data_IF_563078441724
#
_entry.id   IF_563078441724
#
_cell.length_a   1.000
_cell.length_b   1.000
_cell.length_c   1.000
_cell.angle_alpha   90.00
_cell.angle_beta   90.00
_cell.angle_gamma   90.00
#
_symmetry.space_group_name_H-M   'P 1'
#
loop_
_entity.id
_entity.type
_entity.pdbx_description
1 polymer ?
#
# COMPACT_ATOMS: atom_id res chain seq x y z
N UNK A 1 3.26 -74.89 -34.34
CA UNK A 1 4.03 -73.76 -33.50
C UNK A 1 2.91 -73.01 -33.37
N UNK A 2 2.57 -72.35 -32.36
CA UNK A 2 2.30 -70.77 -32.29
C UNK A 2 3.35 -69.76 -32.37
N UNK A 3 3.39 -68.88 -32.86
CA UNK A 3 4.07 -67.30 -32.66
C UNK A 3 4.73 -66.95 -31.67
N UNK A 4 5.92 -66.69 -31.38
CA UNK A 4 6.53 -66.18 -30.33
C UNK A 4 6.15 -64.72 -30.08
N UNK A 5 5.45 -64.44 -29.05
CA UNK A 5 4.70 -63.21 -28.62
C UNK A 5 6.02 -62.00 -28.27
N UNK A 6 6.60 -61.21 -29.51
CA UNK A 6 7.51 -60.38 -28.79
C UNK A 6 7.13 -59.02 -27.91
N UNK A 7 7.44 -59.46 -26.40
CA UNK A 7 6.91 -58.29 -26.25
C UNK A 7 8.23 -57.12 -25.75
N UNK A 8 7.38 -56.12 -27.05
CA UNK A 8 8.43 -54.71 -26.60
C UNK A 8 8.59 -54.31 -25.26
N UNK A 9 9.61 -54.01 -24.89
CA UNK A 9 9.94 -53.21 -23.62
C UNK A 9 9.40 -52.10 -24.08
N UNK A 10 8.72 -51.58 -22.98
CA UNK A 10 8.31 -50.21 -22.80
C UNK A 10 9.86 -49.44 -23.02
N UNK A 11 10.42 -48.59 -23.78
CA UNK A 11 11.55 -47.35 -24.17
C UNK A 11 11.53 -46.96 -22.74
N UNK A 12 12.73 -46.84 -21.95
CA UNK A 12 12.77 -46.20 -20.75
C UNK A 12 13.05 -44.98 -20.85
N UNK A 13 11.99 -44.08 -21.35
CA UNK A 13 12.12 -42.47 -21.06
C UNK A 13 13.29 -42.06 -20.29
N UNK A 14 14.45 -42.03 -21.13
CA UNK A 14 15.83 -41.52 -20.72
C UNK A 14 15.46 -39.88 -20.37
N UNK A 15 15.09 -39.33 -18.79
CA UNK A 15 14.82 -38.33 -18.64
C UNK A 15 16.12 -37.23 -19.02
N UNK A 16 15.99 -35.94 -19.75
CA UNK A 16 17.36 -35.63 -20.12
C UNK A 16 18.06 -34.92 -19.07
N UNK A 17 19.21 -35.61 -19.22
CA UNK A 17 20.48 -35.25 -17.73
C UNK A 17 20.34 -33.60 -17.88
N UNK A 18 20.03 -33.08 -16.83
CA UNK A 18 19.61 -31.97 -16.23
C UNK A 18 20.90 -31.35 -16.64
N UNK A 19 21.85 -30.51 -17.52
CA UNK A 19 22.52 -29.63 -18.04
C UNK A 19 22.84 -28.72 -16.84
N UNK A 20 23.25 -28.40 -16.09
CA UNK A 20 23.29 -27.21 -15.05
C UNK A 20 23.88 -26.14 -16.17
N UNK A 21 22.68 -24.95 -16.27
CA UNK A 21 22.77 -23.72 -17.42
C UNK A 21 23.85 -22.94 -16.48
N UNK A 22 24.77 -22.53 -16.58
CA UNK A 22 25.56 -21.63 -15.60
C UNK A 22 24.93 -20.23 -15.33
N UNK A 23 24.03 -19.72 -16.85
CA UNK A 23 23.30 -18.61 -16.48
C UNK A 23 22.16 -18.79 -15.57
N UNK A 24 21.49 -20.23 -15.42
CA UNK A 24 20.56 -20.14 -14.42
C UNK A 24 21.20 -20.41 -12.89
N UNK A 25 22.18 -20.59 -12.47
CA UNK A 25 22.45 -20.63 -11.47
C UNK A 25 23.08 -19.13 -11.57
N UNK A 26 23.59 -18.11 -12.23
CA UNK A 26 23.43 -16.65 -11.82
C UNK A 26 22.21 -16.33 -11.74
N UNK A 27 21.35 -16.17 -12.55
CA UNK A 27 19.78 -15.59 -11.66
C UNK A 27 19.21 -16.18 -10.97
N UNK A 28 19.70 -17.19 -10.06
CA UNK A 28 19.11 -17.85 -9.37
C UNK A 28 19.71 -17.20 -8.26
N UNK A 29 21.25 -17.27 -8.10
CA UNK A 29 22.23 -16.26 -7.13
C UNK A 29 21.69 -14.50 -7.29
N UNK A 30 21.30 -14.00 -8.11
CA UNK A 30 20.95 -12.63 -8.00
C UNK A 30 19.27 -12.69 -7.35
N UNK A 31 18.22 -13.37 -7.68
CA UNK A 31 17.14 -13.60 -6.82
C UNK A 31 17.26 -13.96 -5.57
N UNK A 32 18.40 -14.75 -5.00
CA UNK A 32 18.40 -14.92 -3.44
C UNK A 32 18.62 -13.59 -2.80
N UNK A 33 19.97 -12.99 -2.98
CA UNK A 33 20.73 -11.98 -3.38
C UNK A 33 19.57 -10.46 -3.08
N UNK A 34 18.96 -10.65 -3.82
CA UNK A 34 17.52 -9.39 -3.78
C UNK A 34 16.70 -10.17 -2.82
N UNK A 35 16.29 -11.28 -2.45
CA UNK A 35 15.01 -11.68 -1.99
C UNK A 35 16.06 -11.91 -0.26
N UNK A 36 17.43 -11.84 -0.01
CA UNK A 36 18.04 -11.93 1.30
C UNK A 36 17.97 -10.02 1.73
N UNK A 37 18.10 -9.32 0.86
CA UNK A 37 18.33 -7.86 1.16
C UNK A 37 17.21 -7.37 1.38
N UNK A 38 15.74 -7.59 0.72
CA UNK A 38 14.60 -7.62 1.37
C UNK A 38 13.86 -7.80 2.61
N UNK A 39 14.32 -9.26 2.19
CA UNK A 39 14.12 -9.49 4.36
C UNK A 39 15.10 -8.89 5.00
N UNK A 40 16.52 -9.01 5.13
CA UNK A 40 17.20 -8.30 5.89
C UNK A 40 16.91 -6.46 5.79
N UNK A 41 16.58 -5.87 4.71
CA UNK A 41 15.71 -4.49 5.04
C UNK A 41 14.43 -4.68 5.87
N UNK A 42 13.91 -5.93 5.54
CA UNK A 42 12.10 -5.76 6.73
C UNK A 42 12.72 -5.95 7.86
N UNK A 43 13.65 -6.80 8.58
CA UNK A 43 14.00 -6.98 9.53
C UNK A 43 14.66 -5.59 10.34
N UNK A 44 15.19 -5.12 9.61
CA UNK A 44 15.78 -4.10 10.01
C UNK A 44 14.72 -2.61 10.47
N UNK A 45 14.18 -2.76 9.50
CA UNK A 45 13.44 -1.24 9.82
C UNK A 45 12.25 -1.81 11.27
N UNK A 46 12.13 -3.71 11.12
CA UNK A 46 11.01 -3.69 12.25
C UNK A 46 12.29 -3.60 13.19
N UNK A 47 13.42 -3.66 13.57
CA UNK A 47 14.35 -3.51 15.17
C UNK A 47 14.83 -2.15 15.17
N UNK A 48 14.48 -1.44 14.44
CA UNK A 48 14.71 0.20 14.32
C UNK A 48 13.57 0.81 14.75
N UNK A 49 12.54 0.47 14.59
CA UNK A 49 11.24 1.09 15.40
C UNK A 49 10.71 0.06 16.41
N UNK A 50 11.35 -1.26 16.87
CA UNK A 50 10.86 -1.46 18.35
C UNK A 50 12.02 -1.39 19.34
N UNK A 51 12.88 -0.90 19.25
CA UNK A 51 13.63 -0.46 20.33
C UNK A 51 13.23 1.37 20.84
N UNK A 52 13.05 1.89 20.25
CA UNK A 52 12.37 3.38 20.31
C UNK A 52 10.83 3.28 20.97
N UNK A 53 9.97 1.89 20.79
CA UNK A 53 8.77 1.62 20.94
C UNK A 53 9.02 0.95 22.45
N UNK A 54 10.02 0.23 22.79
CA UNK A 54 10.51 -0.51 23.95
C UNK A 54 10.40 0.31 25.05
N UNK A 55 11.76 1.38 24.44
CA UNK A 55 12.14 2.85 25.64
C UNK A 55 10.49 3.60 26.10
N UNK A 56 9.86 4.04 25.04
CA UNK A 56 8.44 4.34 25.00
C UNK A 56 7.67 3.93 25.84
N UNK A 57 7.42 2.66 25.68
CA UNK A 57 6.74 2.16 27.07
C UNK A 57 6.71 1.81 27.94
N UNK A 58 8.63 1.84 28.16
CA UNK A 58 9.26 1.87 29.48
C UNK A 58 8.31 3.56 30.31
N UNK A 59 8.63 4.35 29.90
CA UNK A 59 7.85 5.83 30.19
C UNK A 59 6.23 6.15 30.04
N UNK A 60 5.42 5.90 29.42
CA UNK A 60 3.97 5.64 28.87
C UNK A 60 3.43 4.37 29.29
N UNK A 61 2.68 4.31 30.33
CA UNK A 61 2.05 3.33 30.43
C UNK A 61 0.95 2.73 29.06
N UNK A 62 1.31 1.71 28.66
CA UNK A 62 0.53 1.18 27.63
C UNK A 62 -0.94 1.76 27.48
N UNK A 63 -1.71 1.49 28.58
CA UNK A 63 -2.76 1.19 28.91
C UNK A 63 -3.31 2.90 28.93
N UNK A 64 -2.75 3.87 29.38
CA UNK A 64 -2.24 5.72 29.10
C UNK A 64 -2.89 5.77 27.43
N UNK A 65 -2.15 4.93 27.17
CA UNK A 65 -1.71 5.38 25.28
C UNK A 65 -3.03 4.64 25.17
N UNK A 66 -3.53 3.43 25.10
CA UNK A 66 -4.97 3.58 24.03
C UNK A 66 -6.32 4.27 24.85
N UNK A 67 -6.24 4.28 25.47
CA UNK A 67 -7.68 5.08 26.44
C UNK A 67 -7.21 6.43 26.94
N UNK A 68 -6.27 7.20 26.72
CA UNK A 68 -6.23 8.93 27.11
C UNK A 68 -6.65 9.27 25.54
N UNK A 69 -7.52 10.66 26.05
CA UNK A 69 -8.43 11.30 24.96
C UNK A 69 -7.32 12.53 24.28
N UNK A 70 -6.40 13.09 24.75
CA UNK A 70 -4.90 14.24 24.47
C UNK A 70 -4.10 13.67 23.86
N UNK A 71 -3.92 13.89 22.51
CA UNK A 71 -2.68 14.59 22.23
C UNK A 71 -1.86 15.39 22.33
N UNK A 72 -0.51 15.75 23.05
CA UNK A 72 0.10 16.96 22.99
C UNK A 72 1.33 16.04 23.36
N UNK A 73 2.22 15.93 22.61
CA UNK A 73 3.32 15.42 22.51
C UNK A 73 4.64 16.43 22.84
N UNK A 74 4.33 17.90 22.02
CA UNK A 74 5.19 18.46 22.02
C UNK A 74 5.26 19.91 23.53
N UNK A 75 4.24 19.47 24.51
CA UNK A 75 3.65 20.43 25.23
C UNK A 75 4.80 19.96 26.82
N UNK A 76 4.74 21.19 27.90
CA UNK A 76 5.72 20.69 28.84
C UNK A 76 4.79 19.50 29.37
N UNK A 77 3.48 19.33 29.33
CA UNK A 77 3.05 18.09 29.98
C UNK A 77 2.73 17.45 28.93
N UNK A 78 3.51 16.46 28.46
CA UNK A 78 3.40 15.32 27.22
C UNK A 78 2.63 14.58 27.83
N UNK A 79 1.00 14.60 27.00
CA UNK A 79 0.07 13.58 26.83
C UNK A 79 0.25 12.70 25.30
N UNK A 80 0.13 11.65 26.06
CA UNK A 80 0.74 10.36 24.31
C UNK A 80 -1.42 9.82 24.34
N UNK A 81 -1.95 9.91 24.31
CA UNK A 81 -3.74 9.54 24.25
C UNK A 81 -3.64 9.13 22.80
N UNK A 82 -3.86 7.93 22.48
CA UNK A 82 -4.20 7.74 21.04
C UNK A 82 -5.54 7.82 20.39
N UNK A 83 -6.86 8.14 21.12
CA UNK A 83 -7.83 7.72 21.25
C UNK A 83 -8.12 9.07 19.84
N UNK A 84 -7.80 10.42 20.28
CA UNK A 84 -8.32 11.86 18.87
C UNK A 84 -7.26 11.15 17.67
N UNK A 85 -6.06 10.90 17.70
CA UNK A 85 -5.60 10.10 16.00
C UNK A 85 -6.77 8.97 15.63
N UNK A 86 -6.89 7.96 16.29
CA UNK A 86 -7.78 6.86 15.99
C UNK A 86 -9.28 7.72 15.43
N UNK A 87 -9.64 8.49 16.36
CA UNK A 87 -10.86 8.69 16.08
C UNK A 87 -11.05 9.87 14.75
N UNK A 88 -10.13 10.23 15.21
CA UNK A 88 -9.55 11.66 13.52
C UNK A 88 -9.63 10.44 12.42
N UNK A 89 -8.75 9.25 12.27
CA UNK A 89 -8.51 8.76 11.37
C UNK A 89 -9.66 8.30 10.60
N UNK A 90 -10.61 7.49 11.83
CA UNK A 90 -11.85 6.84 11.25
C UNK A 90 -12.74 7.99 10.61
N UNK A 91 -12.83 8.95 11.37
CA UNK A 91 -13.82 10.46 10.70
C UNK A 91 -13.37 10.74 9.36
N UNK A 92 -11.81 10.91 8.78
CA UNK A 92 -11.76 11.21 8.27
C UNK A 92 -11.83 10.19 7.03
N UNK A 93 -11.20 8.97 7.31
CA UNK A 93 -11.61 7.62 5.88
C UNK A 93 -13.55 7.07 5.87
N UNK A 94 -14.07 7.79 6.72
CA UNK A 94 -15.42 7.15 6.62
C UNK A 94 -16.23 8.37 5.32
N UNK A 95 -15.50 9.58 5.44
CA UNK A 95 -16.05 10.38 4.60
C UNK A 95 -15.92 10.79 3.50
N UNK A 96 -14.17 10.41 3.40
CA UNK A 96 -13.70 10.06 2.02
C UNK A 96 -14.01 8.87 1.60
N UNK A 97 -14.33 7.87 2.34
CA UNK A 97 -15.29 6.46 1.50
C UNK A 97 -16.42 7.16 0.90
N UNK A 98 -17.19 7.28 1.89
CA UNK A 98 -18.53 7.69 1.19
C UNK A 98 -18.90 8.77 0.08
N UNK A 99 -17.68 9.29 -0.40
CA UNK A 99 -17.69 10.53 -1.01
C UNK A 99 -17.22 9.17 -2.94
N UNK A 100 -16.10 9.07 -2.15
CA UNK A 100 -15.01 8.56 -3.23
C UNK A 100 -15.69 7.34 -3.65
N UNK A 101 -16.47 6.20 -2.81
CA UNK A 101 -16.83 4.86 -3.56
C UNK A 101 -17.55 5.07 -4.19
N UNK A 102 -19.19 5.90 -4.24
CA UNK A 102 -20.28 6.06 -5.23
C UNK A 102 -19.72 6.54 -6.59
N UNK A 103 -18.94 7.81 -6.79
CA UNK A 103 -17.92 8.45 -7.97
C UNK A 103 -16.95 7.55 -8.55
N UNK A 104 -16.29 6.34 -7.84
CA UNK A 104 -15.34 5.53 -8.01
C UNK A 104 -16.28 4.16 -8.56
N UNK A 105 -17.27 3.93 -7.96
CA UNK A 105 -18.17 2.50 -8.65
C UNK A 105 -19.21 3.49 -10.05
N UNK A 106 -19.30 4.53 -10.23
CA UNK A 106 -19.95 5.41 -11.29
C UNK A 106 -19.25 5.27 -12.31
N UNK A 107 -17.98 5.63 -12.10
CA UNK A 107 -16.71 5.79 -13.27
C UNK A 107 -16.26 4.33 -13.91
N UNK A 108 -16.32 3.38 -12.78
CA UNK A 108 -15.83 1.98 -13.08
C UNK A 108 -17.25 1.26 -14.06
N UNK A 109 -18.29 1.76 -13.67
CA UNK A 109 -19.58 1.01 -14.61
C UNK A 109 -19.63 2.06 -15.67
N UNK A 110 -19.59 3.25 -15.90
CA UNK A 110 -19.50 4.87 -17.11
C UNK A 110 -18.47 3.24 -17.86
N UNK A 111 -17.09 3.55 -17.47
CA UNK A 111 -16.00 2.84 -18.43
C UNK A 111 -16.26 1.23 -18.64
N UNK A 112 -16.86 0.32 -18.10
CA UNK A 112 -17.04 -1.04 -18.30
C UNK A 112 -18.17 -0.92 -19.41
N UNK A 113 -19.17 -0.50 -19.15
CA UNK A 113 -20.76 -0.72 -20.33
C UNK A 113 -20.55 0.38 -21.32
N UNK A 114 -20.32 1.53 -20.42
CA UNK A 114 -20.96 2.61 -21.44
C UNK A 114 -19.93 3.42 -22.57
N UNK A 115 -18.77 3.55 -22.00
CA UNK A 115 -17.64 3.85 -22.60
C UNK A 115 -17.32 3.35 -24.35
N UNK A 116 -17.27 4.43 -24.99
CA UNK A 116 -16.65 3.79 -26.10
C UNK A 116 -14.92 3.18 -25.94
N UNK A 117 -14.77 2.50 -26.79
CA UNK A 117 -13.27 1.87 -27.15
C UNK A 117 -12.13 2.95 -27.00
N UNK A 118 -12.46 4.28 -27.67
CA UNK A 118 -11.83 4.98 -27.74
C UNK A 118 -11.46 5.88 -26.62
N UNK A 119 -12.31 6.14 -25.38
CA UNK A 119 -12.91 7.01 -24.60
C UNK A 119 -11.94 6.00 -23.35
N UNK A 120 -12.06 4.68 -23.38
CA UNK A 120 -12.05 3.65 -22.32
C UNK A 120 -10.73 3.55 -22.58
N UNK A 121 -9.98 3.30 -24.04
CA UNK A 121 -8.02 3.45 -24.25
C UNK A 121 -7.26 4.79 -23.66
N UNK A 122 -8.17 6.17 -23.75
CA UNK A 122 -7.31 7.17 -23.02
C UNK A 122 -7.60 7.47 -21.29
N UNK A 123 -8.67 6.80 -20.93
CA UNK A 123 -9.33 6.98 -19.74
C UNK A 123 -8.37 5.78 -18.59
N UNK A 124 -8.19 5.28 -18.83
CA UNK A 124 -8.23 3.97 -18.31
C UNK A 124 -6.24 4.43 -17.85
N UNK A 125 -5.53 4.33 -18.91
CA UNK A 125 -4.18 4.83 -18.86
C UNK A 125 -4.30 5.83 -17.97
N UNK A 126 -5.24 7.26 -17.93
CA UNK A 126 -4.93 8.11 -17.02
C UNK A 126 -5.06 8.23 -15.70
N UNK A 127 -6.14 6.77 -15.37
CA UNK A 127 -6.69 6.46 -14.02
C UNK A 127 -5.41 5.48 -13.21
N UNK A 128 -4.60 5.16 -14.18
CA UNK A 128 -3.51 3.97 -13.60
C UNK A 128 -2.51 5.10 -13.40
N UNK A 129 -2.18 6.02 -14.01
CA UNK A 129 -0.98 6.98 -13.83
C UNK A 129 -1.45 7.52 -12.21
N UNK A 130 -2.51 8.28 -12.29
CA UNK A 130 -3.17 9.00 -11.46
C UNK A 130 -3.31 8.02 -10.17
N UNK A 131 -3.55 7.07 -10.12
CA UNK A 131 -3.45 5.81 -8.78
C UNK A 131 -2.48 5.36 -8.67
N UNK A 132 -1.43 5.70 -9.51
CA UNK A 132 0.34 5.22 -9.34
C UNK A 132 1.06 6.53 -8.73
N UNK A 133 0.27 7.57 -8.44
CA UNK A 133 1.04 9.16 -7.75
C UNK A 133 0.53 8.38 -6.26
N UNK A 134 2.06 8.49 -5.24
CA UNK A 134 1.97 8.49 -4.23
C UNK A 134 1.34 9.28 -3.05
N UNK A 135 0.50 8.33 -2.27
CA UNK A 135 -0.62 9.06 -1.81
C UNK A 135 -0.01 10.61 -0.81
N UNK A 136 0.98 10.11 -0.14
CA UNK A 136 1.95 11.12 0.37
C UNK A 136 1.92 12.77 -0.49
N UNK A 137 2.17 12.79 -2.02
CA UNK A 137 2.44 13.69 -2.36
C UNK A 137 1.16 14.60 -2.45
N UNK A 138 -0.31 13.69 -2.93
CA UNK A 138 -1.44 13.97 -2.83
C UNK A 138 -1.68 14.98 -1.82
N UNK A 139 -1.17 14.42 -0.40
CA UNK A 139 -1.65 15.02 0.46
C UNK A 139 -0.83 16.62 0.98
N UNK A 140 -0.19 16.54 0.36
CA UNK A 140 1.16 17.61 0.42
C UNK A 140 0.50 19.03 -0.94
N UNK A 141 0.11 18.10 -1.74
CA UNK A 141 -0.42 19.03 -2.97
C UNK A 141 -2.04 19.75 -2.11
N UNK A 142 -2.91 18.99 -1.44
CA UNK A 142 -4.23 19.15 -0.97
C UNK A 142 -3.88 20.70 0.63
N UNK A 143 -2.58 20.28 1.44
CA UNK A 143 -2.05 21.33 2.05
C UNK A 143 -1.51 22.39 1.45
N UNK A 144 -0.50 22.37 -0.21
CA UNK A 144 -0.28 23.63 -0.41
C UNK A 144 -1.03 23.95 -1.27
N UNK A 145 -1.59 23.85 -1.61
CA UNK A 145 -2.68 24.08 -3.11
C UNK A 145 -3.99 24.37 -2.88
N UNK A 146 -4.82 22.99 -2.29
CA UNK A 146 -6.41 22.93 -2.19
C UNK A 146 -6.89 23.60 -0.69
N UNK A 147 -6.07 24.03 0.19
CA UNK A 147 -6.22 24.69 1.26
C UNK A 147 -6.58 25.77 1.14
N UNK A 148 -5.09 26.56 0.25
CA UNK A 148 -5.36 27.96 -0.12
C UNK A 148 -6.40 28.00 -0.79
N UNK A 149 -6.63 27.39 -1.71
CA UNK A 149 -7.89 27.67 -2.75
C UNK A 149 -9.40 27.89 -2.37
N UNK A 150 -9.52 26.78 -1.22
CA UNK A 150 -10.60 26.65 0.01
C UNK A 150 -11.08 28.05 0.39
N UNK A 151 -9.77 28.93 0.96
CA UNK A 151 -9.74 30.14 1.82
C UNK A 151 -10.31 31.03 0.73
N UNK A 152 -9.39 30.91 -0.40
CA UNK A 152 -9.89 32.31 -1.51
C UNK A 152 -11.33 32.49 -1.69
N UNK A 153 -12.07 31.26 -1.88
CA UNK A 153 -13.37 30.90 -2.09
C UNK A 153 -14.32 31.55 -0.99
N UNK A 154 -13.73 32.04 0.33
CA UNK A 154 -14.06 32.23 1.39
C UNK A 154 -14.63 31.32 2.43
N UNK A 155 -14.36 29.93 2.03
CA UNK A 155 -14.01 28.71 3.33
C UNK A 155 -13.13 29.12 4.54
N UNK A 156 -13.65 29.13 5.83
CA UNK A 156 -12.76 29.56 6.79
C UNK A 156 -12.60 28.26 7.24
N UNK A 157 -11.39 27.74 6.64
CA UNK A 157 -10.35 26.64 6.79
C UNK A 157 -8.96 26.41 6.98
N UNK A 158 -9.19 25.69 7.92
CA UNK A 158 -7.46 25.59 8.36
C UNK A 158 -6.65 24.85 7.96
N UNK A 159 -4.96 24.82 8.12
CA UNK A 159 -4.27 24.33 7.19
C UNK A 159 -4.60 22.53 6.99
N UNK A 160 -4.81 21.47 8.09
CA UNK A 160 -5.12 20.47 8.70
C UNK A 160 -6.54 20.30 8.56
N UNK A 161 -7.72 20.58 7.51
CA UNK A 161 -8.60 20.26 7.30
C UNK A 161 -9.18 18.96 6.98
N UNK A 162 -10.31 18.25 7.35
CA UNK A 162 -11.10 17.02 6.74
C UNK A 162 -11.24 17.03 4.91
N UNK A 163 -11.38 18.93 4.88
CA UNK A 163 -11.89 18.59 3.40
C UNK A 163 -11.33 18.93 2.25
N UNK A 164 -9.50 19.57 2.74
CA UNK A 164 -8.55 19.15 1.53
C UNK A 164 -8.14 17.50 2.14
N UNK A 165 -8.51 17.12 3.11
CA UNK A 165 -7.56 15.18 3.32
C UNK A 165 -8.67 14.50 3.07
N UNK A 166 -10.06 14.62 2.32
CA UNK A 166 -10.91 14.70 1.61
C UNK A 166 -10.63 14.41 -0.13
N UNK A 167 -10.53 12.83 -0.46
CA UNK A 167 -9.94 12.59 -1.64
C UNK A 167 -11.38 13.37 -2.84
#
# INVERSE_FOLDING_TARGET
MPPAVVIEQPAVLALPRKRVRWGEQFVHLILFIAAAVSVLTTVGIVLSLLLPAIEFFGEVSPWEFLTGTTWAPLFLDAHFGVVPLVVGTFVISFWSALLAFPLGVGVAIYLSEYASRRVSGVLKPVLEILAAIPTVVLGYFALTFVTPLLRDIGLDVEIFNALAASP
#
